data_IF_990089589069
#
_entry.id   IF_990089589069
#
_cell.length_a   1.000
_cell.length_b   1.000
_cell.length_c   1.000
_cell.angle_alpha   90.00
_cell.angle_beta   90.00
_cell.angle_gamma   90.00
#
_symmetry.space_group_name_H-M   'P 1'
#
loop_
_entity.id
_entity.type
_entity.pdbx_description
1 polymer ?
#
# COMPACT_ATOMS: atom_id res chain seq x y z
N UNK A 1 1.99 13.53 -21.82
CA UNK A 1 1.76 12.66 -20.50
C UNK A 1 2.41 11.64 -21.43
N UNK A 2 2.75 10.40 -21.13
CA UNK A 2 3.51 9.60 -21.82
C UNK A 2 3.09 8.31 -22.53
N UNK A 3 1.44 7.91 -21.77
CA UNK A 3 0.50 7.26 -22.19
C UNK A 3 -1.32 7.88 -22.81
N UNK A 4 -1.00 8.82 -22.83
CA UNK A 4 -2.50 9.45 -22.98
C UNK A 4 -3.02 9.63 -24.17
N UNK A 5 -1.95 9.17 -25.38
CA UNK A 5 -2.97 8.93 -26.70
C UNK A 5 -2.59 7.99 -27.23
N UNK A 6 -3.87 7.23 -27.47
CA UNK A 6 -4.30 6.01 -28.39
C UNK A 6 -4.52 6.77 -29.38
N UNK A 7 -3.94 5.37 -31.04
CA UNK A 7 -4.81 6.02 -31.88
C UNK A 7 -6.21 4.67 -31.92
N UNK A 8 -6.71 3.88 -31.00
CA UNK A 8 -7.50 2.84 -31.17
C UNK A 8 -8.31 3.07 -30.09
N UNK A 9 -9.94 3.27 -30.79
CA UNK A 9 -11.34 3.42 -30.41
C UNK A 9 -11.63 3.18 -28.74
N UNK A 10 -11.77 3.62 -27.79
CA UNK A 10 -11.79 3.30 -26.39
C UNK A 10 -13.28 2.09 -26.38
N UNK A 11 -12.85 1.08 -26.85
CA UNK A 11 -13.80 -0.27 -25.98
C UNK A 11 -13.64 -0.30 -24.66
N UNK A 12 -14.75 -0.89 -24.20
CA UNK A 12 -14.92 -1.26 -22.55
C UNK A 12 -13.84 -2.32 -22.54
N UNK A 13 -12.69 -1.85 -21.49
CA UNK A 13 -12.28 -2.84 -20.69
C UNK A 13 -13.09 -3.38 -19.80
N UNK A 14 -12.43 -5.01 -19.65
CA UNK A 14 -11.15 -5.19 -20.62
C UNK A 14 -10.91 -6.23 -21.57
N UNK A 15 -11.62 -6.24 -22.68
CA UNK A 15 -12.05 -6.93 -23.74
C UNK A 15 -11.74 -5.56 -24.41
N UNK A 16 -11.93 -4.49 -24.94
CA UNK A 16 -11.00 -3.65 -25.31
C UNK A 16 -9.62 -3.03 -25.67
N UNK A 17 -8.89 -3.76 -24.65
CA UNK A 17 -7.63 -3.91 -24.13
C UNK A 17 -7.08 -5.19 -24.69
N UNK A 18 -7.46 -5.72 -24.69
CA UNK A 18 -7.51 -6.68 -25.23
C UNK A 18 -7.50 -7.22 -26.85
N UNK A 19 -8.36 -6.40 -27.10
CA UNK A 19 -8.39 -5.99 -28.99
C UNK A 19 -7.17 -5.46 -29.29
N UNK A 20 -7.06 -4.36 -28.74
CA UNK A 20 -5.95 -3.43 -28.53
C UNK A 20 -4.61 -3.93 -28.82
N UNK A 21 -4.24 -4.73 -28.07
CA UNK A 21 -3.28 -5.00 -27.29
C UNK A 21 -2.65 -6.60 -28.20
N UNK A 22 -3.56 -7.11 -28.69
CA UNK A 22 -3.56 -8.62 -29.65
C UNK A 22 -2.04 -8.33 -30.46
N UNK A 23 -1.73 -7.59 -31.13
CA UNK A 23 -1.04 -7.27 -31.96
C UNK A 23 1.01 -7.21 -31.21
N UNK A 24 0.82 -6.83 -29.95
CA UNK A 24 2.04 -6.82 -29.09
C UNK A 24 2.42 -7.90 -28.84
N UNK A 25 1.38 -8.83 -28.83
CA UNK A 25 2.19 -10.25 -27.95
C UNK A 25 2.64 -11.72 -29.01
N UNK A 26 3.78 -10.47 -29.56
CA UNK A 26 4.70 -10.99 -30.72
C UNK A 26 5.24 -12.50 -30.12
N UNK A 27 5.69 -12.70 -29.14
CA UNK A 27 5.80 -13.93 -28.29
C UNK A 27 4.83 -14.98 -27.95
N UNK A 28 3.66 -14.36 -27.68
CA UNK A 28 2.81 -15.78 -27.14
C UNK A 28 2.05 -16.35 -28.62
N UNK A 29 2.08 -17.69 -28.86
CA UNK A 29 1.42 -18.32 -29.22
C UNK A 29 -0.27 -18.02 -29.16
N UNK A 30 -1.03 -18.29 -30.02
CA UNK A 30 -2.19 -17.97 -30.11
C UNK A 30 -3.18 -18.42 -29.05
N UNK A 31 -2.88 -20.14 -29.33
CA UNK A 31 -3.63 -20.73 -28.60
C UNK A 31 -3.43 -20.23 -27.08
N UNK A 32 -2.14 -19.67 -26.84
CA UNK A 32 -1.70 -19.77 -25.36
C UNK A 32 -2.84 -18.47 -24.65
N UNK A 33 -3.02 -17.49 -25.66
CA UNK A 33 -3.48 -16.09 -26.06
C UNK A 33 -4.97 -16.16 -25.16
N UNK A 34 -5.30 -17.18 -26.13
CA UNK A 34 -6.96 -17.91 -25.84
C UNK A 34 -7.23 -17.98 -24.68
N UNK A 35 -6.43 -18.93 -23.83
CA UNK A 35 -6.51 -19.49 -22.21
C UNK A 35 -7.03 -17.96 -21.44
N UNK A 36 -5.99 -16.75 -22.15
CA UNK A 36 -6.55 -15.68 -20.86
C UNK A 36 -8.35 -15.61 -20.81
N UNK A 37 -8.94 -15.91 -21.80
CA UNK A 37 -10.34 -15.88 -21.53
C UNK A 37 -10.69 -16.55 -20.26
N UNK A 38 -10.01 -17.51 -19.62
CA UNK A 38 -9.88 -18.20 -17.97
C UNK A 38 -9.91 -17.33 -17.35
N UNK A 39 -9.04 -16.37 -16.76
CA UNK A 39 -8.83 -15.15 -16.09
C UNK A 39 -9.83 -13.79 -16.48
N UNK A 40 -10.21 -13.45 -17.70
CA UNK A 40 -11.65 -12.20 -18.05
C UNK A 40 -12.63 -12.81 -17.35
N UNK A 41 -13.25 -14.21 -17.62
CA UNK A 41 -13.99 -14.85 -16.34
C UNK A 41 -13.97 -14.72 -15.04
N UNK A 42 -12.36 -14.73 -14.48
CA UNK A 42 -12.47 -14.89 -13.22
C UNK A 42 -12.37 -13.05 -12.29
N UNK A 43 -12.38 -12.34 -13.36
CA UNK A 43 -12.50 -11.39 -13.43
C UNK A 43 -13.52 -10.64 -13.30
N UNK A 44 -14.38 -11.09 -13.66
CA UNK A 44 -16.53 -10.46 -14.22
C UNK A 44 -16.61 -11.51 -12.91
N UNK A 45 -16.29 -12.60 -12.56
CA UNK A 45 -16.88 -13.26 -10.98
C UNK A 45 -16.40 -12.99 -10.11
N UNK A 46 -15.36 -12.46 -9.70
CA UNK A 46 -14.97 -12.13 -8.44
C UNK A 46 -15.26 -10.71 -7.68
N UNK A 47 -16.18 -10.10 -8.39
CA UNK A 47 -16.93 -8.87 -7.82
C UNK A 47 -18.09 -8.75 -7.45
N UNK A 48 -18.84 -10.63 -7.75
CA UNK A 48 -19.95 -10.41 -7.82
C UNK A 48 -20.83 -10.65 -6.75
N UNK A 49 -19.77 -10.97 -5.75
CA UNK A 49 -20.66 -10.93 -4.19
C UNK A 49 -19.05 -11.36 -3.31
N UNK A 50 -19.70 -10.82 -2.04
CA UNK A 50 -18.62 -10.89 -1.00
C UNK A 50 -17.64 -12.69 -0.56
N UNK A 51 -18.81 -13.61 -0.57
CA UNK A 51 -18.54 -14.60 -0.51
C UNK A 51 -17.40 -14.78 -1.77
N UNK A 52 -17.90 -14.64 -3.45
CA UNK A 52 -17.21 -14.92 -4.05
C UNK A 52 -15.31 -14.25 -3.72
N UNK A 53 -15.63 -12.98 -3.31
CA UNK A 53 -14.34 -12.11 -3.26
C UNK A 53 -13.72 -12.80 -2.50
N UNK A 54 -14.04 -12.96 -1.33
CA UNK A 54 -13.28 -13.95 -0.38
C UNK A 54 -12.94 -15.11 -0.50
N UNK A 55 -13.60 -16.05 -1.38
CA UNK A 55 -13.11 -17.25 -1.92
C UNK A 55 -12.32 -17.28 -3.19
N UNK A 56 -11.80 -15.85 -3.58
CA UNK A 56 -10.84 -15.65 -4.52
C UNK A 56 -9.83 -14.77 -3.40
N UNK A 57 -10.07 -14.30 -3.03
CA UNK A 57 -8.61 -13.57 -1.73
C UNK A 57 -8.37 -14.54 -1.02
N UNK A 58 -8.98 -15.68 -0.70
CA UNK A 58 -7.92 -16.63 0.03
C UNK A 58 -7.60 -17.87 -0.79
N UNK A 59 -7.58 -17.94 -2.52
CA UNK A 59 -6.44 -18.69 -3.09
C UNK A 59 -5.45 -17.54 -3.77
N UNK A 60 -4.32 -18.41 -3.95
CA UNK A 60 -3.11 -17.90 -4.70
C UNK A 60 -3.20 -17.85 -5.99
N UNK A 61 -3.23 -16.51 -6.45
CA UNK A 61 -2.99 -16.12 -7.97
C UNK A 61 -2.63 -17.73 -8.89
N UNK A 62 -1.41 -18.35 -8.75
CA UNK A 62 -0.96 -19.65 -8.65
C UNK A 62 -1.85 -20.25 -9.05
N UNK A 63 -2.74 -20.73 -7.81
CA UNK A 63 -4.19 -21.51 -7.88
C UNK A 63 -5.50 -21.28 -8.63
N UNK A 64 -5.59 -20.03 -8.84
CA UNK A 64 -6.57 -19.52 -9.95
C UNK A 64 -5.91 -19.61 -11.18
N UNK A 65 -4.66 -19.64 -11.63
CA UNK A 65 -4.47 -19.74 -12.72
C UNK A 65 -4.54 -21.40 -13.49
N UNK A 66 -4.11 -22.12 -12.14
CA UNK A 66 -4.78 -23.53 -12.51
C UNK A 66 -6.13 -23.80 -13.07
N UNK A 67 -6.47 -23.08 -12.03
CA UNK A 67 -8.42 -23.37 -12.21
C UNK A 67 -8.91 -22.78 -13.55
N UNK A 68 -8.26 -21.96 -13.51
CA UNK A 68 -8.77 -21.20 -14.90
C UNK A 68 -8.35 -21.68 -16.34
N UNK A 69 -7.34 -22.52 -16.36
CA UNK A 69 -6.65 -23.19 -17.18
C UNK A 69 -5.45 -22.54 -17.98
N UNK A 70 -5.39 -21.57 -17.80
CA UNK A 70 -3.94 -20.69 -17.90
C UNK A 70 -2.94 -20.94 -18.68
N UNK A 71 -2.62 -20.94 -19.86
CA UNK A 71 -1.19 -21.97 -20.02
C UNK A 71 0.02 -21.32 -19.65
N UNK A 72 1.00 -22.48 -19.13
CA UNK A 72 2.23 -21.93 -18.08
C UNK A 72 3.09 -21.19 -19.14
N UNK A 73 3.17 -21.13 -20.55
CA UNK A 73 3.71 -20.12 -21.16
C UNK A 73 3.28 -18.68 -20.64
N UNK A 74 1.88 -18.26 -21.01
CA UNK A 74 1.19 -16.98 -21.17
C UNK A 74 1.72 -16.89 -19.13
N UNK A 75 1.44 -17.24 -18.22
CA UNK A 75 2.12 -17.12 -16.86
C UNK A 75 3.68 -16.94 -16.79
N UNK A 76 4.01 -17.39 -17.28
CA UNK A 76 5.66 -17.73 -17.11
C UNK A 76 6.19 -16.49 -17.71
N UNK A 77 6.02 -16.07 -19.27
CA UNK A 77 6.03 -15.22 -20.48
C UNK A 77 5.66 -13.59 -20.08
N UNK A 78 3.95 -13.86 -19.25
CA UNK A 78 3.91 -12.51 -19.16
C UNK A 78 3.25 -12.19 -17.78
N UNK A 79 2.30 -13.04 -17.42
CA UNK A 79 1.60 -12.32 -15.87
C UNK A 79 2.56 -12.71 -14.50
N UNK A 80 3.84 -13.33 -14.63
CA UNK A 80 4.54 -13.40 -13.56
C UNK A 80 5.57 -12.28 -13.84
N UNK A 81 6.27 -11.88 -14.98
CA UNK A 81 6.80 -10.55 -14.92
C UNK A 81 6.05 -9.32 -14.75
N UNK A 82 5.06 -9.73 -15.11
CA UNK A 82 3.83 -8.19 -14.53
C UNK A 82 3.97 -8.13 -13.29
N UNK A 83 3.48 -9.24 -12.51
CA UNK A 83 3.32 -9.03 -11.05
C UNK A 83 4.34 -9.17 -10.13
N UNK A 84 6.10 -9.41 -10.58
CA UNK A 84 7.23 -8.66 -9.75
C UNK A 84 7.33 -7.72 -9.91
N UNK A 85 7.12 -7.07 -11.29
CA UNK A 85 7.15 -5.55 -12.06
C UNK A 85 6.13 -4.68 -10.72
N UNK A 86 5.11 -5.57 -10.43
CA UNK A 86 3.80 -4.54 -9.92
C UNK A 86 3.62 -4.29 -8.94
N UNK A 87 4.08 -5.33 -7.91
CA UNK A 87 4.04 -6.21 -6.71
C UNK A 87 5.42 -6.35 -5.72
N UNK A 88 6.49 -6.84 -6.76
CA UNK A 88 7.79 -7.31 -6.43
C UNK A 88 7.66 -8.85 -5.34
N UNK A 89 6.66 -9.63 -6.17
CA UNK A 89 6.27 -11.00 -5.38
C UNK A 89 5.66 -11.61 -6.52
N UNK A 90 5.82 -13.20 -6.69
CA UNK A 90 5.80 -14.28 -7.33
C UNK A 90 4.27 -14.37 -7.15
N UNK A 91 3.28 -14.92 -7.70
CA UNK A 91 2.10 -15.33 -8.13
C UNK A 91 1.66 -16.41 -6.75
N UNK A 92 2.72 -17.29 -6.72
CA UNK A 92 2.50 -18.52 -5.49
C UNK A 92 2.31 -17.76 -3.91
N UNK A 93 2.47 -16.45 -3.83
CA UNK A 93 2.87 -15.54 -2.63
C UNK A 93 1.63 -14.57 -2.63
N UNK A 94 0.72 -14.29 -3.79
CA UNK A 94 -0.23 -13.24 -3.75
C UNK A 94 -1.45 -14.06 -3.79
N UNK A 95 -2.29 -13.47 -3.35
CA UNK A 95 -3.70 -13.61 -3.70
C UNK A 95 -4.40 -13.52 -5.21
N UNK A 96 -4.92 -14.30 -5.25
CA UNK A 96 -5.97 -14.08 -6.69
C UNK A 96 -6.23 -12.98 -6.74
N UNK A 97 -7.27 -12.14 -5.71
CA UNK A 97 -7.75 -11.14 -5.53
C UNK A 97 -7.07 -9.53 -5.84
N UNK A 98 -5.68 -9.64 -5.48
CA UNK A 98 -4.42 -8.66 -6.01
C UNK A 98 -4.22 -8.84 -7.16
N UNK A 99 -3.48 -9.95 -7.44
CA UNK A 99 -3.04 -10.66 -8.53
C UNK A 99 -4.61 -9.69 -9.78
N UNK A 100 -5.12 -10.20 -9.46
CA UNK A 100 -6.63 -9.53 -10.83
C UNK A 100 -6.72 -8.17 -10.95
N UNK A 101 -6.76 -7.63 -9.40
CA UNK A 101 -6.97 -6.13 -9.61
C UNK A 101 -5.17 -5.49 -10.03
N UNK A 102 -3.97 -5.81 -10.10
CA UNK A 102 -3.08 -5.30 -10.38
C UNK A 102 -2.99 -5.72 -12.16
N UNK A 103 -3.41 -6.99 -12.45
CA UNK A 103 -3.57 -7.27 -13.89
C UNK A 103 -4.78 -6.51 -14.44
N UNK A 104 -6.05 -6.16 -13.63
CA UNK A 104 -6.91 -4.95 -14.24
C UNK A 104 -6.38 -3.90 -14.64
N UNK A 105 -5.48 -3.29 -13.35
CA UNK A 105 -4.95 -1.65 -13.96
C UNK A 105 -4.08 -1.73 -14.80
N UNK A 106 -2.98 -2.91 -14.74
CA UNK A 106 -1.60 -3.04 -15.92
C UNK A 106 -2.00 -3.35 -17.34
N UNK A 107 -2.64 -4.54 -17.28
CA UNK A 107 -3.09 -4.91 -18.56
C UNK A 107 -4.06 -4.78 -19.15
N UNK A 108 -5.12 -4.69 -18.72
CA UNK A 108 -6.37 -4.60 -19.16
C UNK A 108 -7.71 -3.46 -19.29
N UNK A 109 -7.31 -2.49 -18.20
CA UNK A 109 -7.45 -1.17 -18.46
C UNK A 109 -7.09 -0.55 -19.43
N UNK A 110 -8.42 0.71 -19.56
CA UNK A 110 -7.67 1.13 -20.70
C UNK A 110 -6.36 1.93 -20.48
N UNK A 111 -6.21 2.19 -22.16
CA UNK A 111 -4.70 2.35 -22.54
C UNK A 111 -4.21 3.89 -21.69
N UNK A 112 -5.33 4.48 -21.45
CA UNK A 112 -5.26 5.62 -20.90
C UNK A 112 -5.41 5.56 -19.47
N UNK A 113 -5.72 4.63 -18.54
CA UNK A 113 -5.71 4.55 -17.30
C UNK A 113 -4.23 4.40 -16.77
N UNK A 114 -3.29 3.98 -17.30
CA UNK A 114 -1.81 4.32 -16.95
C UNK A 114 -1.14 5.44 -17.21
N UNK A 115 -1.20 6.31 -16.54
CA UNK A 115 -0.36 7.99 -16.55
C UNK A 115 0.66 7.65 -15.43
N UNK A 116 1.72 7.50 -15.25
CA UNK A 116 3.20 7.02 -14.30
C UNK A 116 3.52 8.67 -14.59
N UNK A 117 3.48 9.62 -13.51
CA UNK A 117 4.21 10.68 -13.98
C UNK A 117 5.59 10.73 -12.77
N UNK A 118 6.73 10.62 -13.35
CA UNK A 118 7.61 10.64 -12.44
C UNK A 118 8.06 12.60 -12.14
N UNK A 119 8.21 12.01 -10.52
CA UNK A 119 8.63 13.61 -9.93
C UNK A 119 10.07 13.98 -10.29
N UNK A 120 9.98 15.49 -11.08
CA UNK A 120 11.13 15.88 -11.40
C UNK A 120 12.28 16.87 -10.62
N UNK A 121 12.38 16.37 -9.48
CA UNK A 121 12.82 16.93 -8.30
C UNK A 121 13.98 16.00 -7.70
N UNK A 122 14.47 16.73 -6.41
CA UNK A 122 15.77 16.34 -5.31
C UNK A 122 14.91 14.86 -4.76
N UNK A 123 13.95 14.94 -4.46
CA UNK A 123 13.30 14.28 -3.15
C UNK A 123 11.37 13.87 -3.00
N UNK A 124 11.31 13.04 -2.58
CA UNK A 124 9.33 12.85 -1.87
C UNK A 124 9.29 13.67 -1.09
N UNK A 125 10.59 13.17 -0.30
CA UNK A 125 10.01 14.10 1.13
C UNK A 125 9.99 15.85 1.13
N UNK A 126 10.77 16.34 -0.19
CA UNK A 126 10.59 17.67 0.11
C UNK A 126 9.74 18.29 -1.18
N UNK A 127 8.88 17.70 -1.93
CA UNK A 127 7.71 17.93 -2.42
C UNK A 127 6.40 17.49 -2.06
N UNK A 128 6.24 15.96 -1.42
CA UNK A 128 5.08 15.86 -1.05
C UNK A 128 5.15 15.70 0.34
N UNK A 129 6.07 15.28 1.28
CA UNK A 129 5.90 15.28 2.93
C UNK A 129 6.53 16.67 3.53
N UNK A 130 7.41 17.54 2.86
CA UNK A 130 6.95 18.85 3.75
C UNK A 130 6.09 19.81 3.64
N UNK A 131 5.46 20.49 1.97
CA UNK A 131 4.35 20.82 1.84
C UNK A 131 2.92 20.35 2.78
N UNK A 132 2.83 18.94 3.16
CA UNK A 132 1.95 18.07 3.73
C UNK A 132 1.87 18.97 5.40
N UNK A 133 3.55 18.37 5.77
CA UNK A 133 3.54 19.12 7.54
C UNK A 133 3.33 20.36 7.29
N UNK A 134 3.75 21.38 6.69
CA UNK A 134 3.56 22.53 6.58
C UNK A 134 2.15 22.62 7.52
N UNK A 135 1.63 22.46 6.34
CA UNK A 135 0.12 22.43 5.94
C UNK A 135 -0.53 21.61 7.48
N UNK A 136 -0.59 20.83 8.01
CA UNK A 136 -0.72 20.27 8.82
C UNK A 136 -0.56 21.33 10.42
N UNK A 137 1.14 21.37 10.41
CA UNK A 137 1.27 22.54 11.46
C UNK A 137 0.60 24.17 11.34
N UNK A 138 0.29 24.73 10.32
CA UNK A 138 -0.31 25.37 9.93
C UNK A 138 -1.78 25.36 10.68
N UNK A 139 -2.38 24.78 10.52
CA UNK A 139 -3.84 23.85 11.24
C UNK A 139 -3.67 23.92 12.51
N UNK A 140 -2.64 22.81 12.64
CA UNK A 140 -2.86 23.02 14.10
C UNK A 140 -2.59 24.20 14.99
N UNK A 141 -2.37 25.51 14.49
CA UNK A 141 -1.90 26.89 14.89
C UNK A 141 -2.73 27.18 15.02
N UNK A 142 -4.22 27.10 14.06
CA UNK A 142 -4.99 27.97 14.16
C UNK A 142 -6.70 27.60 14.85
N UNK A 143 -6.32 26.35 15.39
CA UNK A 143 -7.78 25.78 16.53
C UNK A 143 -6.43 25.77 18.17
N UNK A 144 -7.51 26.58 19.09
CA UNK A 144 -7.53 26.56 20.10
C UNK A 144 -6.46 26.12 20.96
N UNK A 145 -5.32 25.71 21.24
CA UNK A 145 -4.53 25.46 22.31
C UNK A 145 -3.00 26.45 22.44
N UNK A 146 -2.58 26.96 23.33
CA UNK A 146 -1.51 27.61 23.71
C UNK A 146 -0.31 26.62 23.83
N UNK A 147 0.50 26.39 22.85
CA UNK A 147 1.99 25.51 23.05
C UNK A 147 3.06 27.00 23.18
N UNK A 148 3.25 26.43 24.63
CA UNK A 148 4.32 27.74 24.74
C UNK A 148 6.07 27.52 24.74
N UNK A 149 6.57 28.25 23.75
CA UNK A 149 7.66 28.65 23.14
C UNK A 149 8.81 29.03 24.03
N UNK A 150 9.79 28.24 24.32
CA UNK A 150 10.73 29.30 25.20
C UNK A 150 12.17 28.00 24.58
N UNK A 151 13.33 28.97 23.70
CA UNK A 151 14.47 28.51 24.26
C UNK A 151 14.97 28.18 22.64
N UNK A 152 16.05 29.02 21.64
CA UNK A 152 16.75 28.81 20.69
C UNK A 152 17.94 28.46 21.09
N UNK A 153 18.55 27.28 20.29
CA UNK A 153 19.84 27.18 20.44
C UNK A 153 20.24 26.17 18.98
N UNK A 154 21.06 26.81 17.92
CA UNK A 154 21.11 25.78 16.76
C UNK A 154 22.10 25.59 16.91
N UNK A 155 21.81 24.03 15.86
CA UNK A 155 23.55 23.54 15.02
C UNK A 155 23.53 23.58 14.17
N UNK A 156 24.76 23.72 13.00
CA UNK A 156 25.09 23.61 11.46
C UNK A 156 25.28 22.46 11.34
N UNK A 157 24.09 21.88 9.76
CA UNK A 157 24.50 21.19 8.82
C UNK A 157 23.18 20.14 8.59
N UNK A 158 23.26 21.66 7.57
CA UNK A 158 22.01 21.43 6.34
C UNK A 158 21.44 19.84 6.40
N UNK A 159 20.46 19.55 6.78
CA UNK A 159 19.03 19.23 6.44
C UNK A 159 17.99 20.50 7.06
N UNK A 160 17.53 21.01 6.14
CA UNK A 160 16.45 22.54 6.97
C UNK A 160 15.33 21.67 7.40
N UNK A 161 15.72 21.53 9.00
CA UNK A 161 14.62 21.12 9.95
C UNK A 161 14.13 22.51 9.96
N UNK A 162 12.73 23.36 9.87
CA UNK A 162 11.73 24.23 9.70
C UNK A 162 11.74 24.42 11.32
N UNK A 163 12.40 25.51 11.86
CA UNK A 163 12.17 25.52 13.55
C UNK A 163 11.30 25.42 13.81
N UNK A 164 10.95 25.47 15.00
CA UNK A 164 10.03 25.57 15.61
C UNK A 164 8.51 25.42 16.16
N UNK A 165 8.67 23.59 16.97
CA UNK A 165 7.22 23.50 17.33
C UNK A 165 6.09 23.01 16.89
N UNK A 166 6.15 21.56 16.52
CA UNK A 166 4.75 21.11 16.93
C UNK A 166 5.53 19.82 16.19
N UNK A 167 6.01 19.38 15.86
CA UNK A 167 6.43 17.99 15.24
C UNK A 167 7.70 17.75 15.98
N UNK A 168 7.74 16.72 16.23
CA UNK A 168 9.25 16.07 16.90
C UNK A 168 9.37 14.27 16.62
N UNK A 169 10.24 14.60 15.47
CA UNK A 169 10.82 13.32 14.53
C UNK A 169 11.73 12.39 15.82
N UNK A 170 11.15 11.69 16.59
CA UNK A 170 12.06 10.87 17.04
C UNK A 170 12.65 9.68 15.99
N UNK A 171 13.94 9.68 15.44
CA UNK A 171 14.26 9.22 14.41
C UNK A 171 15.28 7.80 15.28
N UNK A 172 15.15 6.62 15.24
CA UNK A 172 15.82 4.88 15.26
C UNK A 172 15.11 4.90 16.84
N UNK A 173 13.88 5.39 16.80
CA UNK A 173 13.04 5.00 17.71
C UNK A 173 11.99 3.87 17.20
N UNK A 174 11.96 2.41 17.98
CA UNK A 174 10.84 1.71 17.86
C UNK A 174 9.96 1.55 18.37
N UNK A 175 8.52 1.97 18.03
CA UNK A 175 7.74 1.82 18.84
C UNK A 175 7.40 0.11 19.42
N UNK A 176 6.67 -0.13 20.93
CA UNK A 176 6.80 -1.20 21.32
C UNK A 176 5.67 -1.63 22.13
N UNK A 177 4.48 -0.68 22.00
CA UNK A 177 3.65 -0.76 22.98
C UNK A 177 2.65 0.72 22.85
N UNK A 178 1.13 0.47 22.32
CA UNK A 178 0.20 1.46 22.44
C UNK A 178 -0.42 1.58 23.89
N UNK A 179 -0.56 2.13 24.32
CA UNK A 179 -1.24 2.25 25.32
C UNK A 179 -2.87 2.63 25.26
N UNK A 180 -3.71 1.72 26.12
CA UNK A 180 -4.97 2.54 25.74
C UNK A 180 -6.10 2.23 27.58
N UNK A 181 -6.55 3.64 27.37
CA UNK A 181 -7.26 4.26 28.99
C UNK A 181 -8.19 3.02 29.37
N UNK A 182 -9.28 3.01 30.31
CA UNK A 182 -10.20 1.83 30.84
C UNK A 182 -11.40 1.96 29.79
N UNK A 183 -11.34 3.15 29.14
CA UNK A 183 -12.66 3.10 27.65
C UNK A 183 -12.35 2.53 26.38
N UNK A 184 -10.89 2.65 26.33
CA UNK A 184 -10.09 2.20 24.99
C UNK A 184 -9.46 3.82 24.19
N UNK A 185 -9.76 4.51 24.83
CA UNK A 185 -8.69 5.42 24.45
C UNK A 185 -7.24 5.66 24.16
N UNK A 186 -6.83 6.11 23.53
CA UNK A 186 -5.18 5.87 23.67
C UNK A 186 -5.06 7.23 24.62
N UNK A 187 -3.68 6.31 25.73
CA UNK A 187 -3.29 7.12 26.73
C UNK A 187 -1.52 7.81 26.61
N UNK A 188 -1.03 6.67 25.73
CA UNK A 188 0.51 6.95 25.39
C UNK A 188 1.00 5.57 24.25
N UNK A 189 2.46 6.25 24.09
CA UNK A 189 3.09 4.83 23.33
C UNK A 189 4.70 4.59 24.24
N UNK A 190 4.69 3.66 24.28
CA UNK A 190 6.40 3.00 24.74
C UNK A 190 7.16 2.71 23.32
N UNK A 191 8.26 3.06 23.66
CA UNK A 191 9.40 2.89 22.63
C UNK A 191 10.68 2.61 23.26
N UNK A 192 11.39 2.18 22.34
CA UNK A 192 13.01 1.83 22.50
C UNK A 192 13.72 2.71 21.62
N UNK A 193 14.51 3.63 21.99
CA UNK A 193 15.73 4.52 21.76
C UNK A 193 16.11 3.62 21.19
N UNK A 194 17.58 4.15 19.85
CA UNK A 194 18.73 3.71 19.94
C UNK A 194 19.83 3.44 21.00
N UNK A 195 19.85 3.76 21.48
CA UNK A 195 20.47 3.00 22.58
C UNK A 195 19.88 2.01 23.15
N UNK A 196 18.87 1.66 23.31
CA UNK A 196 18.12 0.63 24.18
C UNK A 196 17.44 1.02 25.05
N UNK A 197 17.51 2.38 25.52
CA UNK A 197 16.65 3.02 26.92
C UNK A 197 14.78 3.04 26.16
N UNK A 198 14.05 2.12 27.39
CA UNK A 198 12.62 2.14 27.28
C UNK A 198 12.20 3.66 27.23
N UNK A 199 11.24 4.94 26.65
CA UNK A 199 10.57 5.44 27.09
C UNK A 199 9.58 5.67 26.81
N UNK A 200 8.48 6.63 27.56
CA UNK A 200 7.11 6.88 27.26
C UNK A 200 6.79 8.46 26.64
N UNK A 201 5.77 8.34 25.71
CA UNK A 201 5.11 9.53 25.28
C UNK A 201 3.97 9.59 25.34
N UNK A 202 3.04 10.39 26.38
CA UNK A 202 1.73 10.22 26.55
C UNK A 202 1.05 11.26 24.95
N UNK A 203 -0.43 10.42 24.65
CA UNK A 203 -0.74 11.30 23.35
C UNK A 203 -2.17 10.72 23.50
N UNK A 204 -3.12 11.74 23.32
CA UNK A 204 -4.46 11.48 23.45
C UNK A 204 -5.06 10.89 21.88
N UNK A 205 -4.12 10.57 20.91
CA UNK A 205 -4.45 9.45 19.74
C UNK A 205 -2.97 8.99 19.03
N UNK A 206 -3.44 7.82 18.39
CA UNK A 206 -2.16 7.48 17.54
C UNK A 206 -2.69 7.11 16.31
N UNK A 207 -1.70 7.44 14.97
CA UNK A 207 -1.78 6.98 14.26
C UNK A 207 -1.07 6.19 13.82
N UNK A 208 -1.27 5.09 12.75
CA UNK A 208 -0.08 3.37 12.71
C UNK A 208 0.16 3.50 11.09
N UNK A 209 1.29 4.13 10.85
CA UNK A 209 2.06 3.90 9.31
C UNK A 209 2.89 2.53 9.41
N UNK A 210 2.39 1.67 9.39
CA UNK A 210 3.33 0.39 9.70
C UNK A 210 2.88 -0.64 8.86
N UNK A 211 4.17 -1.42 8.46
CA UNK A 211 4.00 -3.02 7.55
C UNK A 211 3.75 -3.51 8.62
N UNK A 212 3.43 -4.93 8.04
CA UNK A 212 3.34 -6.16 8.41
C UNK A 212 3.93 -6.45 9.82
N UNK A 213 5.54 -6.31 9.78
CA UNK A 213 6.16 -6.61 10.68
C UNK A 213 5.85 -5.85 12.25
N UNK A 214 5.70 -4.10 11.65
CA UNK A 214 6.08 -3.45 12.29
C UNK A 214 4.57 -3.68 13.15
N UNK A 215 3.20 -3.97 12.55
CA UNK A 215 1.95 -3.81 12.82
C UNK A 215 1.98 -5.19 13.84
N UNK A 216 2.55 -6.64 13.45
CA UNK A 216 2.92 -7.10 14.46
C UNK A 216 3.68 -6.89 15.81
N UNK A 217 4.65 -6.35 15.72
CA UNK A 217 5.42 -6.14 16.97
C UNK A 217 4.67 -5.44 17.90
N UNK A 218 4.00 -4.29 17.37
CA UNK A 218 3.43 -3.23 18.05
C UNK A 218 1.92 -3.94 19.05
N UNK A 219 1.12 -5.05 17.94
CA UNK A 219 0.08 -5.61 18.22
C UNK A 219 0.21 -6.24 19.54
N UNK A 220 1.31 -7.15 19.40
CA UNK A 220 2.09 -8.53 20.15
C UNK A 220 2.61 -7.57 21.25
N UNK A 221 2.98 -6.06 21.81
CA UNK A 221 3.27 -5.76 22.75
C UNK A 221 2.11 -4.89 23.42
N UNK A 222 0.75 -5.11 22.72
CA UNK A 222 -0.48 -4.24 23.58
C UNK A 222 -1.31 -4.90 23.49
N UNK A 223 -1.50 -5.98 24.27
CA UNK A 223 -2.98 -6.68 24.51
C UNK A 223 -4.16 -6.24 24.57
N UNK A 224 -4.06 -4.89 25.26
CA UNK A 224 -5.44 -3.78 25.52
C UNK A 224 -5.77 -3.86 23.49
N UNK A 225 -5.26 -3.19 23.43
CA UNK A 225 -5.27 -2.78 21.70
C UNK A 225 -5.75 -4.00 21.01
N UNK A 226 -5.14 -5.14 21.21
CA UNK A 226 -5.30 -6.37 20.12
C UNK A 226 -6.45 -6.38 20.42
N UNK A 227 -7.20 -6.68 21.76
CA UNK A 227 -8.30 -7.00 21.87
C UNK A 227 -9.69 -5.98 21.32
N UNK A 228 -9.22 -4.67 21.41
CA UNK A 228 -10.47 -4.03 21.31
C UNK A 228 -10.45 -3.78 19.74
N UNK A 229 -9.14 -3.96 18.87
CA UNK A 229 -8.99 -3.59 17.38
C UNK A 229 -8.73 -5.22 16.75
N UNK A 230 -9.85 -5.61 16.38
CA UNK A 230 -9.34 -7.01 16.09
C UNK A 230 -8.77 -7.09 14.77
N UNK A 231 -9.26 -6.17 13.86
CA UNK A 231 -9.04 -5.87 12.61
C UNK A 231 -7.47 -5.09 12.71
N UNK A 232 -6.87 -4.82 13.73
CA UNK A 232 -5.38 -5.00 13.65
C UNK A 232 -4.67 -6.11 14.18
N UNK A 233 -5.32 -6.96 14.43
CA UNK A 233 -5.21 -8.48 14.97
C UNK A 233 -4.55 -9.87 13.29
N UNK A 234 -5.81 -9.23 12.34
CA UNK A 234 -5.99 -9.52 11.42
C UNK A 234 -5.21 -9.00 10.63
N UNK A 235 -4.65 -7.52 10.42
CA UNK A 235 -3.56 -6.59 10.20
C UNK A 235 -2.09 -6.97 10.18
N UNK A 236 -1.72 -7.59 11.78
CA UNK A 236 -0.65 -7.83 12.15
C UNK A 236 -0.10 -9.94 11.81
N UNK A 237 -1.52 -10.35 11.79
CA UNK A 237 -1.56 -11.97 10.73
C UNK A 237 -1.01 -11.77 9.21
N UNK A 238 -0.94 -10.87 8.94
CA UNK A 238 -0.66 -10.71 7.18
C UNK A 238 1.01 -11.20 7.35
N UNK A 239 1.14 -11.93 6.12
CA UNK A 239 2.65 -11.99 5.97
C UNK A 239 3.41 -11.28 5.36
N UNK A 240 2.90 -10.24 4.21
CA UNK A 240 3.24 -8.57 3.80
C UNK A 240 1.74 -7.71 3.75
N UNK A 241 2.19 -6.20 4.14
CA UNK A 241 1.42 -5.22 3.62
C UNK A 241 2.04 -4.18 3.07
N UNK A 242 1.71 -4.18 2.24
CA UNK A 242 2.22 -2.67 1.31
C UNK A 242 1.34 -1.25 1.55
N UNK A 243 -0.04 -1.63 1.57
CA UNK A 243 -0.52 -0.37 2.33
C UNK A 243 -1.94 -0.41 2.50
N UNK A 244 -2.30 -0.11 3.75
CA UNK A 244 -3.51 -0.56 4.08
C UNK A 244 -3.95 1.50 4.46
N UNK A 245 -4.95 1.60 3.39
CA UNK A 245 -5.41 3.12 3.47
C UNK A 245 -6.84 2.52 4.09
N UNK A 246 -7.70 2.55 4.94
CA UNK A 246 -8.53 2.43 5.69
C UNK A 246 -9.79 3.83 5.33
#
# INVERSE_FOLDING_TARGET
PVFSESAFPELPSPLGQVLATFQLFERIPVGDRVTMLGLLYAMLDYTRDEKTFEAYDRMTAHELFIRMGISQRLVEDFIRPTLLVGLFKPPEELSAAVAMELLYFYALAHQTSFDVRWIKSRSISELIISPLASDLLARGQTEDAPISVEGAAEPAGAAQTAAGGALDVKGGCRVTTVETGPSGEVSGVRYVTRGGEEERIDVSACVLALGAKGMKSVVSGSPSLARRCPELCKAASLSAIDVVAC
#
